data_IF_078565367903
#
_entry.id   IF_078565367903
#
_cell.length_a   1.000
_cell.length_b   1.000
_cell.length_c   1.000
_cell.angle_alpha   90.00
_cell.angle_beta   90.00
_cell.angle_gamma   90.00
#
_symmetry.space_group_name_H-M   'P 1'
#
loop_
_entity.id
_entity.type
_entity.pdbx_description
1 polymer ?
#
# COMPACT_ATOMS: atom_id res chain seq x y z
N UNK A 1 15.37 4.64 -16.59
CA UNK A 1 14.95 3.69 -17.49
C UNK A 1 13.18 4.36 -17.34
N UNK A 2 12.46 4.03 -18.37
CA UNK A 2 11.48 4.73 -18.22
C UNK A 2 10.39 3.98 -17.40
N UNK A 3 8.82 3.96 -17.18
CA UNK A 3 8.46 3.52 -16.56
C UNK A 3 7.99 1.84 -17.10
N UNK A 4 7.13 1.55 -17.99
CA UNK A 4 6.94 0.48 -18.95
C UNK A 4 8.30 -0.72 -18.51
N UNK A 5 9.48 -0.40 -19.12
CA UNK A 5 10.68 -0.83 -18.64
C UNK A 5 11.33 -1.42 -17.25
N UNK A 6 10.80 -0.34 -15.96
CA UNK A 6 10.59 -0.76 -14.76
C UNK A 6 9.87 -1.68 -14.29
N UNK A 7 8.31 -1.72 -14.48
CA UNK A 7 7.33 -2.54 -15.09
C UNK A 7 8.05 -4.06 -15.20
N UNK A 8 7.99 -3.97 -16.77
CA UNK A 8 8.37 -5.31 -17.15
C UNK A 8 9.69 -5.97 -16.64
N UNK A 9 10.96 -5.12 -15.92
CA UNK A 9 12.06 -5.96 -15.71
C UNK A 9 11.90 -5.92 -13.85
N UNK A 10 10.32 -5.44 -13.20
CA UNK A 10 10.59 -6.00 -11.94
C UNK A 10 11.07 -4.83 -11.17
N UNK A 11 11.70 -3.67 -11.92
CA UNK A 11 12.13 -2.22 -11.22
C UNK A 11 11.35 -1.31 -10.58
N UNK A 12 9.63 -1.22 -11.24
CA UNK A 12 9.15 -0.66 -10.70
C UNK A 12 8.55 -0.51 -8.99
N UNK A 13 9.00 0.79 -8.42
CA UNK A 13 8.55 0.41 -6.78
C UNK A 13 7.18 1.21 -6.59
N UNK A 14 6.52 0.26 -5.91
CA UNK A 14 5.07 0.51 -6.27
C UNK A 14 4.61 0.80 -4.58
N UNK A 15 3.75 1.71 -4.48
CA UNK A 15 3.30 2.07 -3.04
C UNK A 15 1.56 1.65 -2.88
N UNK A 16 1.33 1.46 -2.25
CA UNK A 16 -0.44 0.65 -1.73
C UNK A 16 -0.76 1.80 -0.37
N UNK A 17 -1.39 2.90 -1.00
CA UNK A 17 -2.50 3.14 0.01
C UNK A 17 -3.64 2.62 0.41
N UNK A 18 -3.61 2.20 1.78
CA UNK A 18 -4.72 1.29 2.60
C UNK A 18 -4.66 0.05 2.05
N UNK A 19 -3.99 -0.83 3.75
CA UNK A 19 -3.82 -1.93 3.78
C UNK A 19 -5.09 -2.74 4.42
N UNK A 20 -6.17 -2.43 3.62
CA UNK A 20 -7.08 -3.17 4.22
C UNK A 20 -7.38 -4.35 3.20
N UNK A 21 -8.94 -4.53 3.33
CA UNK A 21 -9.37 -6.17 2.71
C UNK A 21 -8.62 -6.13 1.10
N UNK A 22 -8.82 -4.85 0.34
CA UNK A 22 -8.42 -4.82 -0.61
C UNK A 22 -6.72 -4.70 -1.16
N UNK A 23 -6.22 -3.47 -0.30
CA UNK A 23 -4.70 -3.39 -0.49
C UNK A 23 -3.78 -4.05 -0.06
N UNK A 24 -3.84 -4.76 1.14
CA UNK A 24 -2.98 -5.77 1.72
C UNK A 24 -2.66 -6.89 1.17
N UNK A 25 -3.73 -7.37 0.25
CA UNK A 25 -4.07 -8.76 -0.76
C UNK A 25 -3.04 -8.34 -2.04
N UNK A 26 -3.55 -6.91 -2.79
CA UNK A 26 -2.84 -6.45 -3.58
C UNK A 26 -1.12 -6.33 -3.42
N UNK A 27 -0.96 -5.82 -2.22
CA UNK A 27 0.34 -5.42 -2.19
C UNK A 27 1.07 -6.59 -2.07
N UNK A 28 0.18 -7.71 -1.31
CA UNK A 28 1.00 -9.39 -1.12
C UNK A 28 1.22 -10.02 -2.85
N UNK A 29 0.57 -9.58 -3.49
CA UNK A 29 0.81 -10.53 -5.04
C UNK A 29 1.56 -9.40 -5.71
N UNK A 30 1.83 -8.38 -5.98
CA UNK A 30 2.98 -7.35 -6.24
C UNK A 30 4.34 -8.08 -5.73
N UNK A 31 4.47 -8.05 -4.17
CA UNK A 31 5.86 -8.95 -3.67
C UNK A 31 6.02 -10.05 -3.97
N UNK A 32 4.62 -11.13 -4.05
CA UNK A 32 4.99 -12.57 -4.50
C UNK A 32 5.75 -12.56 -6.40
N UNK A 33 5.32 -11.66 -6.87
CA UNK A 33 5.94 -11.29 -8.09
C UNK A 33 7.32 -10.63 -8.04
N UNK A 34 7.77 -10.39 -7.05
CA UNK A 34 9.13 -9.73 -6.82
C UNK A 34 9.50 -8.45 -6.71
N UNK A 35 8.20 -7.32 -6.84
CA UNK A 35 8.23 -5.82 -6.82
C UNK A 35 8.76 -5.67 -5.52
N UNK A 36 9.23 -4.19 -4.87
CA UNK A 36 8.92 -3.84 -3.79
C UNK A 36 8.18 -2.95 -3.62
N UNK A 37 7.08 -3.21 -2.23
CA UNK A 37 6.44 -2.45 -2.35
C UNK A 37 6.78 -1.47 -0.73
N UNK A 38 5.65 -0.44 -1.16
CA UNK A 38 5.37 0.45 0.40
C UNK A 38 4.43 0.43 0.11
N UNK A 39 3.70 0.03 1.73
CA UNK A 39 2.78 0.02 2.41
C UNK A 39 2.15 0.92 3.14
N UNK A 40 1.12 1.90 2.92
CA UNK A 40 0.54 3.04 3.63
C UNK A 40 -0.42 2.93 4.50
N UNK A 41 -0.78 2.86 5.60
CA UNK A 41 -2.07 3.13 6.15
C UNK A 41 -1.87 4.25 7.50
N UNK A 42 -3.18 5.20 7.70
CA UNK A 42 -2.73 5.65 8.62
C UNK A 42 -3.25 5.22 9.67
N UNK A 43 -3.59 3.92 9.93
CA UNK A 43 -3.72 3.77 11.47
C UNK A 43 -2.88 2.94 11.73
N UNK A 44 -2.38 3.35 12.89
CA UNK A 44 -0.65 2.95 13.63
C UNK A 44 -1.07 1.99 13.98
N UNK A 45 -1.74 1.02 14.52
CA UNK A 45 -2.13 -0.29 15.21
C UNK A 45 -1.95 -1.08 13.96
N UNK A 46 -2.46 -1.27 12.70
CA UNK A 46 -2.45 -1.91 11.80
C UNK A 46 -0.79 -2.05 11.25
N UNK A 47 -0.58 -0.99 11.54
CA UNK A 47 1.12 -0.45 10.60
C UNK A 47 2.33 -1.32 11.45
N UNK A 48 1.85 -1.20 12.94
CA UNK A 48 2.77 -1.54 13.76
C UNK A 48 2.52 -3.46 13.47
N UNK A 49 1.65 -4.01 13.59
CA UNK A 49 1.52 -5.00 13.33
C UNK A 49 1.91 -5.77 12.23
N UNK A 50 1.54 -5.13 11.08
CA UNK A 50 2.24 -5.21 9.70
C UNK A 50 4.01 -5.30 9.78
N UNK A 51 4.46 -4.49 10.00
CA UNK A 51 6.10 -4.16 10.30
C UNK A 51 6.53 -5.36 11.22
N UNK A 52 5.49 -5.88 11.68
CA UNK A 52 6.20 -6.94 12.67
C UNK A 52 5.94 -8.59 11.81
N UNK A 53 5.50 -8.43 10.88
CA UNK A 53 5.05 -9.82 10.03
C UNK A 53 3.54 -10.05 10.49
N UNK A 54 2.45 -9.19 11.50
CA UNK A 54 1.19 -10.27 11.71
C UNK A 54 0.60 -9.98 10.50
N UNK A 55 -0.25 -11.13 9.69
CA UNK A 55 -0.92 -11.07 8.82
C UNK A 55 -2.34 -10.56 9.70
N UNK A 56 -3.01 -8.90 9.12
CA UNK A 56 -3.69 -8.48 9.89
C UNK A 56 -5.19 -9.14 9.13
N UNK A 57 -5.72 -9.61 8.60
CA UNK A 57 -6.44 -10.37 7.38
C UNK A 57 -6.90 -11.61 7.47
N UNK A 58 -6.75 -12.19 9.03
CA UNK A 58 -6.87 -13.74 9.72
C UNK A 58 -7.49 -14.84 8.56
N UNK A 59 -8.64 -14.27 7.76
CA UNK A 59 -8.91 -15.43 6.65
C UNK A 59 -8.55 -15.41 5.57
N UNK A 60 -6.89 -15.07 5.35
CA UNK A 60 -6.52 -14.53 3.89
C UNK A 60 -4.97 -15.23 4.21
N UNK A 61 -4.75 -16.59 3.62
CA UNK A 61 -3.20 -16.70 4.02
C UNK A 61 -2.35 -15.78 3.54
N UNK A 62 -1.36 -15.63 4.46
CA UNK A 62 -0.60 -14.72 3.80
C UNK A 62 0.80 -15.40 4.14
N UNK A 63 1.23 -16.60 4.02
CA UNK A 63 2.47 -16.88 4.52
C UNK A 63 4.15 -16.85 4.21
N UNK A 64 4.05 -15.42 3.40
CA UNK A 64 5.24 -15.06 3.08
C UNK A 64 5.20 -13.69 3.36
N UNK A 65 4.10 -12.87 4.12
CA UNK A 65 4.20 -11.25 4.54
C UNK A 65 5.47 -11.41 5.18
N UNK A 66 5.92 -12.56 6.48
CA UNK A 66 6.88 -11.67 7.64
C UNK A 66 8.20 -12.14 6.52
N UNK A 67 8.49 -12.96 5.55
CA UNK A 67 9.52 -12.93 4.84
C UNK A 67 10.14 -11.67 4.14
N UNK A 68 8.39 -11.54 3.47
CA UNK A 68 8.91 -10.08 2.49
C UNK A 68 9.15 -8.78 3.36
N UNK A 69 8.54 -8.70 4.61
CA UNK A 69 8.91 -7.78 5.58
C UNK A 69 10.71 -7.57 6.09
N UNK A 70 10.99 -9.02 6.49
CA UNK A 70 12.66 -9.23 6.67
C UNK A 70 12.99 -8.76 5.78
N UNK A 71 12.80 -9.19 4.49
CA UNK A 71 13.82 -8.92 3.58
C UNK A 71 14.18 -7.29 3.22
N UNK A 72 13.11 -6.58 3.80
CA UNK A 72 12.80 -5.51 3.20
C UNK A 72 11.99 -4.83 2.04
N UNK A 73 11.73 -5.98 1.24
CA UNK A 73 10.79 -6.00 0.17
C UNK A 73 9.61 -5.24 0.55
N UNK A 74 8.92 -5.50 1.81
CA UNK A 74 7.67 -4.78 2.18
C UNK A 74 7.58 -3.67 3.08
N UNK A 75 7.77 -2.47 2.80
CA UNK A 75 7.92 -1.41 4.02
C UNK A 75 6.91 -0.68 4.11
N UNK A 76 6.34 -0.55 5.55
CA UNK A 76 4.88 -0.13 5.61
C UNK A 76 5.57 0.93 6.54
N UNK A 77 4.40 2.18 6.20
CA UNK A 77 4.63 3.43 6.52
C UNK A 77 3.22 3.59 6.98
N UNK A 78 3.32 4.76 8.01
CA UNK A 78 1.81 5.74 8.16
C UNK A 78 1.77 7.00 8.08
N UNK A 79 2.58 7.43 7.58
CA UNK A 79 2.36 8.80 6.59
C UNK A 79 3.01 8.44 4.46
N UNK A 80 2.81 9.59 4.15
CA UNK A 80 3.02 9.62 2.89
C UNK A 80 4.49 9.80 2.40
N UNK A 81 5.72 10.35 3.21
CA UNK A 81 6.79 10.73 2.78
C UNK A 81 7.75 10.10 1.79
N UNK A 82 7.46 8.92 2.33
CA UNK A 82 8.03 8.06 1.33
C UNK A 82 7.53 7.98 -0.26
N UNK A 83 6.36 8.78 -0.56
CA UNK A 83 5.78 8.54 -1.84
C UNK A 83 6.56 9.22 -2.81
N UNK A 84 7.65 10.09 -2.79
CA UNK A 84 8.40 10.47 -3.68
C UNK A 84 9.48 9.26 -4.57
N UNK A 85 9.45 8.52 -3.34
CA UNK A 85 10.84 7.13 -4.32
C UNK A 85 9.97 6.29 -4.74
N UNK A 86 8.67 6.15 -5.23
CA UNK A 86 7.91 5.36 -5.93
C UNK A 86 7.88 5.92 -7.32
N UNK A 87 7.26 4.99 -8.00
CA UNK A 87 7.40 5.02 -10.02
C UNK A 87 5.56 4.83 -9.79
N UNK A 88 4.20 4.02 -8.96
CA UNK A 88 3.33 4.08 -9.02
C UNK A 88 2.64 3.90 -7.62
N UNK A 89 1.38 4.68 -7.42
CA UNK A 89 0.87 4.55 -6.20
C UNK A 89 -0.61 4.32 -6.74
N UNK A 90 -1.24 3.47 -5.94
CA UNK A 90 -2.18 2.87 -5.97
C UNK A 90 -3.21 2.92 -4.85
N UNK A 91 -4.57 3.58 -5.10
CA UNK A 91 -5.00 4.17 -3.84
C UNK A 91 -6.54 2.80 -3.50
N UNK A 92 -6.00 2.52 -2.16
CA UNK A 92 -7.05 1.14 -1.56
C UNK A 92 -7.72 2.09 -0.53
N UNK A 93 -7.97 3.07 -0.28
CA UNK A 93 -8.78 3.10 0.87
C UNK A 93 -10.17 3.12 0.94
N UNK A 94 -10.70 3.39 2.14
CA UNK A 94 -12.00 2.91 2.22
C UNK A 94 -12.78 4.16 1.55
N UNK A 95 -14.15 3.67 0.94
CA UNK A 95 -15.32 4.59 0.42
C UNK A 95 -16.78 4.22 0.83
N UNK A 96 -16.54 4.39 2.06
CA UNK A 96 -17.78 3.97 3.29
C UNK A 96 -18.89 4.59 2.56
N UNK A 97 -20.11 4.41 2.90
CA UNK A 97 -21.59 4.83 2.49
C UNK A 97 -21.48 6.55 3.95
N UNK A 98 -21.66 7.22 3.38
CA UNK A 98 -22.52 8.66 3.97
C UNK A 98 -23.97 8.46 4.53
N UNK A 99 -24.03 8.97 5.65
CA UNK A 99 -26.20 9.21 5.96
C UNK A 99 -26.38 8.78 4.71
N UNK A 100 -26.50 8.86 3.46
CA UNK A 100 -27.39 9.03 2.12
C UNK A 100 -27.34 8.03 1.68
N UNK A 101 -26.10 7.32 1.62
CA UNK A 101 -26.00 5.95 1.54
C UNK A 101 -25.60 6.43 -0.05
N UNK A 102 -24.72 7.36 0.24
CA UNK A 102 -23.72 7.54 -1.10
C UNK A 102 -22.50 7.16 -0.76
N UNK A 103 -21.62 7.09 -1.74
CA UNK A 103 -19.74 6.67 -1.60
C UNK A 103 -19.25 7.72 -0.88
N UNK A 104 -18.93 7.49 -0.09
CA UNK A 104 -18.27 9.04 0.40
C UNK A 104 -16.79 8.84 -0.28
N UNK A 105 -16.44 9.63 -0.86
CA UNK A 105 -14.96 9.95 -1.39
C UNK A 105 -14.21 10.92 -0.95
N UNK A 106 -14.63 11.15 0.27
CA UNK A 106 -13.54 12.20 1.18
C UNK A 106 -12.04 11.74 1.46
N UNK A 107 -11.81 10.08 1.45
CA UNK A 107 -11.42 9.55 2.33
C UNK A 107 -10.31 9.71 1.01
N UNK A 108 -10.69 9.07 -0.50
CA UNK A 108 -9.57 9.25 -1.76
C UNK A 108 -9.29 10.79 -1.83
N UNK A 109 -9.93 11.53 -1.99
CA UNK A 109 -9.80 12.85 -1.99
C UNK A 109 -8.60 13.44 -1.13
N UNK A 110 -9.05 13.07 0.34
CA UNK A 110 -7.92 13.43 1.10
C UNK A 110 -6.46 13.01 1.07
N UNK A 111 -6.33 11.93 0.82
CA UNK A 111 -5.47 10.66 0.12
C UNK A 111 -4.70 11.72 -0.71
N UNK A 112 -5.34 11.49 -1.61
CA UNK A 112 -4.99 12.38 -3.22
C UNK A 112 -3.96 13.90 -3.11
N UNK A 113 -4.82 14.88 -2.44
CA UNK A 113 -4.43 16.02 -1.42
C UNK A 113 -2.89 15.54 -1.22
N UNK A 114 -3.04 14.34 -0.07
CA UNK A 114 -2.00 14.86 0.84
C UNK A 114 -0.49 14.14 -0.59
N UNK A 115 -1.16 13.10 -1.03
CA UNK A 115 -0.25 12.61 -2.15
C UNK A 115 0.39 13.54 -3.26
N UNK A 116 -0.05 14.67 -3.43
CA UNK A 116 -0.02 15.62 -4.05
C UNK A 116 1.53 16.28 -3.81
N UNK A 117 1.47 16.59 -2.91
CA UNK A 117 2.37 17.55 -1.52
C UNK A 117 4.01 16.72 -1.59
N UNK A 118 3.67 15.53 -2.07
CA UNK A 118 5.08 14.85 -2.38
C UNK A 118 5.18 13.80 -3.28
N UNK A 119 4.68 14.30 -4.56
CA UNK A 119 4.96 13.92 -6.09
C UNK A 119 6.07 14.75 -6.41
N UNK A 120 6.89 14.12 -7.19
CA UNK A 120 8.06 14.57 -7.98
C UNK A 120 7.27 15.94 -8.84
#
# INVERSE_FOLDING_TARGET
MNLEKKIINIKAKIAIVGLGYVGLPLAYAFLEKKFQVIGIDLDKDKTIKLSKGINTLKHLKLKNLKKHIKEKKFKIENDFKKIKDVDVIILCVPTPLNKFREPDLSYIINSAKEISKFLK
#
